data_IF_732978590086
#
_entry.id   IF_732978590086
#
_cell.length_a   1.000
_cell.length_b   1.000
_cell.length_c   1.000
_cell.angle_alpha   90.00
_cell.angle_beta   90.00
_cell.angle_gamma   90.00
#
_symmetry.space_group_name_H-M   'P 1'
#
loop_
_entity.id
_entity.type
_entity.pdbx_description
1 polymer ?
#
# COMPACT_ATOMS: atom_id res chain seq x y z
N UNK A 1 -3.24 10.04 32.60
CA UNK A 1 -4.06 8.73 31.35
C UNK A 1 -3.23 9.24 30.35
N UNK A 2 -1.74 8.34 29.51
CA UNK A 2 -1.65 8.42 28.65
C UNK A 2 -1.44 7.22 28.16
N UNK A 3 -1.03 7.06 26.30
CA UNK A 3 -0.73 5.36 25.91
C UNK A 3 0.40 4.86 26.27
N UNK A 4 0.07 3.84 26.85
CA UNK A 4 1.23 2.56 27.42
C UNK A 4 1.55 2.17 26.39
N UNK A 5 3.50 1.64 26.71
CA UNK A 5 3.61 0.33 25.89
C UNK A 5 3.04 -0.91 25.42
N UNK A 6 2.93 -1.51 24.07
CA UNK A 6 2.29 -1.95 23.98
C UNK A 6 0.53 -1.76 23.72
N UNK A 7 0.09 -1.21 23.92
CA UNK A 7 -0.97 -0.58 23.90
C UNK A 7 -1.65 -0.81 22.38
N UNK A 8 -3.01 -1.14 21.88
CA UNK A 8 -3.28 -1.80 20.78
C UNK A 8 -4.85 -1.17 20.43
N UNK A 9 -4.91 -0.80 19.34
CA UNK A 9 -6.44 0.21 18.98
C UNK A 9 -6.84 -0.27 17.37
N UNK A 10 -7.83 -0.56 17.10
CA UNK A 10 -7.90 -0.89 16.26
C UNK A 10 -9.10 0.56 15.66
N UNK A 11 -9.02 0.37 14.14
CA UNK A 11 -9.25 1.87 13.40
C UNK A 11 -9.89 1.29 12.44
N UNK A 12 -11.39 1.65 12.33
CA UNK A 12 -11.83 1.01 11.02
C UNK A 12 -12.03 2.54 10.30
N UNK A 13 -11.31 2.02 8.99
CA UNK A 13 -11.49 3.34 7.92
C UNK A 13 -12.34 3.18 6.49
N UNK A 14 -13.19 3.71 5.97
CA UNK A 14 -14.08 3.79 4.70
C UNK A 14 -15.14 2.77 5.51
N UNK A 15 -16.06 3.33 5.55
CA UNK A 15 -17.61 2.64 5.91
C UNK A 15 -18.06 1.63 4.64
N UNK A 16 -17.16 1.98 3.10
CA UNK A 16 -18.06 1.23 2.15
C UNK A 16 -16.70 0.10 1.92
N UNK A 17 -15.47 0.11 2.06
CA UNK A 17 -14.66 -0.86 1.99
C UNK A 17 -14.03 -1.85 3.56
N UNK A 18 -14.50 -1.36 4.60
CA UNK A 18 -14.05 -1.83 6.09
C UNK A 18 -12.49 -1.91 6.09
N UNK A 19 -12.03 -0.91 6.10
CA UNK A 19 -10.58 -1.20 6.28
C UNK A 19 -10.05 -1.30 7.30
N UNK A 20 -9.25 -2.14 8.60
CA UNK A 20 -9.58 -2.45 9.87
C UNK A 20 -8.12 -2.46 9.83
N UNK A 21 -7.27 -0.98 10.33
CA UNK A 21 -5.79 -0.80 10.71
C UNK A 21 -5.77 -1.00 12.20
N UNK A 22 -4.85 -1.99 12.48
CA UNK A 22 -4.15 -2.38 14.06
C UNK A 22 -3.16 -1.51 14.28
N UNK A 23 -3.12 -0.50 15.22
CA UNK A 23 -2.17 0.38 15.21
C UNK A 23 -1.59 0.14 17.17
N UNK A 24 0.08 -0.38 17.27
CA UNK A 24 0.37 -0.20 18.12
C UNK A 24 0.91 0.48 18.72
N UNK A 25 1.01 1.02 19.93
CA UNK A 25 2.42 1.49 20.39
C UNK A 25 3.12 0.48 20.90
N UNK A 26 4.57 1.07 20.37
CA UNK A 26 5.38 0.06 20.52
C UNK A 26 6.46 0.15 21.17
N UNK A 27 6.76 1.67 21.09
CA UNK A 27 7.92 2.42 22.25
C UNK A 27 7.39 3.93 22.44
N UNK A 28 7.60 4.57 23.56
CA UNK A 28 7.48 5.79 24.32
C UNK A 28 8.96 6.20 24.13
N UNK A 29 9.79 7.79 23.64
CA UNK A 29 10.65 8.22 23.32
C UNK A 29 10.55 9.63 23.56
N UNK A 30 11.44 10.15 24.87
CA UNK A 30 11.53 11.26 25.31
C UNK A 30 12.39 12.20 24.57
N UNK A 31 12.90 11.78 23.54
CA UNK A 31 14.30 12.10 23.23
C UNK A 31 13.93 12.65 21.74
N UNK A 32 12.75 13.13 21.24
CA UNK A 32 13.41 13.46 19.33
C UNK A 32 13.09 15.13 19.54
N UNK A 33 14.13 15.51 19.94
CA UNK A 33 14.53 17.11 19.52
C UNK A 33 14.73 18.00 18.40
N UNK A 34 14.91 16.94 17.25
CA UNK A 34 15.25 17.34 16.33
C UNK A 34 14.93 16.95 15.00
N UNK A 35 13.83 16.02 14.99
CA UNK A 35 13.33 15.57 13.79
C UNK A 35 11.65 15.84 13.72
N UNK A 36 11.50 16.69 12.89
CA UNK A 36 10.17 17.16 12.25
C UNK A 36 9.31 15.43 12.40
N UNK A 37 7.90 15.65 13.24
CA UNK A 37 7.67 14.79 13.66
C UNK A 37 5.91 15.18 12.51
N UNK A 38 4.79 14.23 12.71
CA UNK A 38 5.28 12.77 12.46
C UNK A 38 5.94 12.70 11.14
N UNK A 39 6.60 11.59 11.69
CA UNK A 39 7.88 10.83 10.13
C UNK A 39 7.52 9.31 10.07
N UNK A 40 7.67 9.11 8.90
CA UNK A 40 7.86 7.38 8.64
C UNK A 40 9.33 6.71 8.98
N UNK A 41 9.31 6.19 9.83
CA UNK A 41 10.56 5.32 10.66
C UNK A 41 10.60 4.14 9.51
N UNK A 42 10.02 3.30 9.03
CA UNK A 42 9.85 2.13 8.53
C UNK A 42 8.75 1.68 7.91
N UNK A 43 8.67 0.82 6.47
CA UNK A 43 7.23 0.55 5.76
C UNK A 43 7.42 -0.91 5.80
N UNK A 44 6.22 -1.84 5.65
CA UNK A 44 6.91 -3.38 4.55
C UNK A 44 5.14 -3.54 4.27
N UNK A 45 5.43 -3.88 2.43
CA UNK A 45 4.10 -4.66 2.52
C UNK A 45 3.77 -3.50 1.41
N UNK A 46 2.66 -4.05 1.17
CA UNK A 46 1.67 -3.32 -0.35
C UNK A 46 0.66 -2.06 0.05
N UNK A 47 0.71 -0.91 0.05
CA UNK A 47 -0.56 -0.23 0.37
C UNK A 47 -1.95 -0.56 -0.78
N UNK A 48 -2.59 -1.03 -0.54
CA UNK A 48 -3.68 -1.40 -1.40
C UNK A 48 -4.20 0.20 -2.27
N UNK A 49 -4.77 -0.30 -3.44
CA UNK A 49 -4.87 0.79 -4.08
C UNK A 49 -6.44 1.29 -3.75
N UNK A 50 -6.58 2.86 -3.56
CA UNK A 50 -7.67 3.87 -3.14
C UNK A 50 -9.05 3.31 -4.25
N UNK A 51 -10.04 2.99 -3.58
CA UNK A 51 -11.33 2.37 -4.75
C UNK A 51 -11.14 1.02 -5.05
N UNK A 52 -10.41 0.02 -4.38
CA UNK A 52 -10.03 -1.58 -4.45
C UNK A 52 -11.73 -1.83 -4.11
N UNK A 53 -12.31 -1.62 -3.06
CA UNK A 53 -13.98 -1.70 -2.51
C UNK A 53 -13.63 -2.89 -1.56
N UNK A 54 -12.01 -2.93 -0.76
CA UNK A 54 -12.33 -3.35 0.44
C UNK A 54 -11.15 -4.83 0.43
N UNK A 55 -10.72 -5.00 1.92
CA UNK A 55 -10.10 -6.85 1.67
C UNK A 55 -9.82 -7.49 0.79
N UNK A 56 -11.33 -8.09 0.54
CA UNK A 56 -11.62 -9.54 -0.24
C UNK A 56 -11.05 -9.20 -1.48
N UNK A 57 -11.48 -8.10 -2.27
CA UNK A 57 -11.35 -7.62 -3.57
C UNK A 57 -9.31 -7.28 -3.77
N UNK A 58 -9.09 -6.94 -2.76
CA UNK A 58 -7.60 -6.23 -3.14
C UNK A 58 -6.60 -7.88 -2.64
N UNK A 59 -7.75 -8.79 -1.80
CA UNK A 59 -6.96 -10.17 -1.63
C UNK A 59 -7.10 -11.24 -2.91
N UNK A 60 -7.96 -10.97 -3.50
CA UNK A 60 -8.00 -11.45 -5.00
C UNK A 60 -7.71 -10.76 -6.42
N UNK A 61 -7.19 -9.59 -5.87
CA UNK A 61 -6.36 -8.58 -6.62
C UNK A 61 -4.90 -9.04 -6.77
N UNK A 62 -4.53 -9.32 -5.39
CA UNK A 62 -3.09 -9.73 -5.01
C UNK A 62 -2.92 -10.86 -5.73
N UNK A 63 -3.56 -11.95 -6.11
CA UNK A 63 -3.47 -13.86 -6.84
C UNK A 63 -3.83 -12.91 -7.90
N UNK A 64 -4.93 -12.63 -8.82
CA UNK A 64 -4.58 -12.38 -10.21
C UNK A 64 -3.61 -11.71 -10.60
N UNK A 65 -2.84 -10.98 -9.73
CA UNK A 65 -2.10 -10.24 -10.55
C UNK A 65 -0.75 -9.98 -9.91
N UNK A 66 -0.45 -11.42 -9.45
CA UNK A 66 0.97 -12.53 -8.61
C UNK A 66 2.09 -11.93 -9.76
N UNK A 67 3.15 -12.32 -9.64
CA UNK A 67 4.32 -12.52 -10.15
C UNK A 67 4.13 -13.69 -11.21
N UNK A 68 3.62 -14.74 -10.51
CA UNK A 68 3.21 -15.87 -11.49
C UNK A 68 2.54 -15.36 -13.13
N UNK A 69 1.24 -15.21 -12.62
CA UNK A 69 0.20 -14.48 -13.31
C UNK A 69 0.83 -13.37 -14.62
N UNK A 70 1.50 -12.80 -14.21
CA UNK A 70 2.20 -12.01 -14.46
C UNK A 70 3.49 -12.64 -15.93
N UNK A 71 4.14 -13.76 -15.50
CA UNK A 71 5.00 -14.44 -16.06
C UNK A 71 4.64 -15.08 -17.20
N UNK A 72 3.44 -15.69 -16.61
CA UNK A 72 2.13 -16.76 -17.67
C UNK A 72 1.37 -15.93 -18.93
N UNK A 73 1.06 -14.32 -18.52
CA UNK A 73 0.67 -13.18 -19.06
C UNK A 73 1.87 -12.89 -19.98
N UNK A 74 2.97 -12.74 -19.58
CA UNK A 74 4.06 -12.32 -20.89
C UNK A 74 4.17 -13.69 -21.91
N UNK A 75 4.74 -15.07 -21.55
CA UNK A 75 4.48 -15.96 -22.12
C UNK A 75 3.20 -16.56 -23.22
N UNK A 76 2.24 -16.08 -22.37
CA UNK A 76 0.75 -16.11 -24.00
C UNK A 76 0.94 -15.16 -24.98
N UNK A 77 1.91 -13.84 -25.01
CA UNK A 77 2.13 -12.27 -26.05
C UNK A 77 3.09 -13.30 -26.61
N UNK A 78 4.08 -14.11 -26.04
CA UNK A 78 5.06 -15.04 -27.21
C UNK A 78 4.78 -15.67 -28.40
N UNK A 79 2.99 -16.51 -27.82
CA UNK A 79 2.66 -17.53 -28.80
C UNK A 79 1.17 -17.11 -29.75
N UNK A 80 0.88 -15.68 -29.27
CA UNK A 80 -0.08 -15.27 -30.17
C UNK A 80 0.00 -13.59 -31.00
N UNK A 81 -1.33 -13.58 -31.35
CA UNK A 81 -1.15 -11.77 -31.95
C UNK A 81 -0.97 -10.79 -30.98
N UNK A 82 -0.25 -10.09 -30.95
CA UNK A 82 -0.17 -8.63 -30.11
C UNK A 82 -1.46 -7.83 -30.59
N UNK A 83 -2.05 -7.28 -29.88
CA UNK A 83 -2.37 -5.81 -29.98
C UNK A 83 -2.32 -5.08 -29.09
N UNK A 84 -1.77 -4.01 -29.82
CA UNK A 84 -0.94 -2.86 -28.96
C UNK A 84 -1.52 -1.96 -28.15
N UNK A 85 -2.78 -1.34 -28.41
CA UNK A 85 -3.84 -0.72 -27.88
C UNK A 85 -4.15 -1.61 -26.15
N UNK A 86 -4.56 -2.88 -26.69
CA UNK A 86 -4.90 -3.84 -25.38
C UNK A 86 -4.21 -3.93 -24.27
N UNK A 87 -2.33 -4.24 -24.89
CA UNK A 87 -1.34 -4.47 -24.13
C UNK A 87 -1.11 -3.33 -23.12
N UNK A 88 -1.05 -2.02 -24.38
CA UNK A 88 -0.96 -0.43 -23.12
C UNK A 88 -2.14 -0.01 -22.31
N UNK A 89 -3.11 -0.89 -22.12
CA UNK A 89 -4.21 -0.14 -20.92
C UNK A 89 -3.63 -1.66 -19.90
N UNK A 90 -3.64 -2.81 -19.94
CA UNK A 90 -3.37 -4.42 -19.45
C UNK A 90 -1.40 -3.70 -18.63
N UNK A 91 -0.79 -3.09 -19.17
CA UNK A 91 0.46 -2.71 -18.75
C UNK A 91 0.03 -1.99 -17.33
N UNK A 92 -0.62 -0.80 -17.91
CA UNK A 92 -0.94 0.32 -16.52
C UNK A 92 -1.35 -0.69 -15.55
N UNK A 93 -1.92 -1.54 -15.82
CA UNK A 93 -2.72 -2.12 -14.62
C UNK A 93 -1.40 -3.04 -14.08
N UNK A 94 -1.01 -3.87 -14.70
CA UNK A 94 0.30 -4.61 -14.18
C UNK A 94 1.21 -3.65 -13.38
N UNK A 95 1.58 -2.39 -14.19
CA UNK A 95 2.27 -1.27 -12.99
C UNK A 95 1.90 -1.18 -11.66
N UNK A 96 0.34 -1.09 -11.99
CA UNK A 96 -0.37 -0.72 -10.64
C UNK A 96 0.32 -1.72 -9.15
N UNK A 97 0.37 -3.20 -9.97
CA UNK A 97 0.33 -4.42 -8.89
C UNK A 97 1.79 -4.84 -9.07
N UNK A 98 2.61 -4.41 -9.80
CA UNK A 98 3.92 -4.46 -9.37
C UNK A 98 4.77 -3.56 -9.25
N UNK A 99 4.35 -2.35 -9.27
CA UNK A 99 5.49 -0.95 -8.87
C UNK A 99 4.69 -0.42 -7.49
N UNK A 100 4.79 -1.11 -6.65
CA UNK A 100 4.56 -0.98 -5.44
C UNK A 100 5.38 -0.90 -4.19
N UNK A 101 7.16 -0.01 -4.11
CA UNK A 101 7.38 0.07 -3.44
C UNK A 101 6.36 1.53 -2.30
N UNK A 102 7.14 1.42 -1.00
CA UNK A 102 6.42 2.21 -0.15
C UNK A 102 7.43 3.66 -0.57
N UNK A 103 6.85 4.84 -1.37
CA UNK A 103 7.76 5.88 -1.63
C UNK A 103 7.55 6.64 0.35
N UNK A 104 8.92 6.17 0.60
CA UNK A 104 8.86 6.79 2.27
C UNK A 104 9.36 8.46 1.57
N UNK A 105 9.55 9.00 0.80
CA UNK A 105 10.02 10.49 0.79
C UNK A 105 8.94 11.38 0.63
N UNK A 106 7.75 10.71 -0.48
CA UNK A 106 6.42 10.87 -0.71
C UNK A 106 5.26 11.17 0.46
N UNK A 107 5.45 9.93 1.52
CA UNK A 107 5.16 10.29 2.67
C UNK A 107 5.48 11.03 3.72
N UNK A 108 6.61 11.18 4.30
CA UNK A 108 7.43 11.75 4.74
C UNK A 108 6.91 13.66 4.39
N UNK A 109 7.02 13.85 2.75
CA UNK A 109 6.09 15.03 2.39
C UNK A 109 5.16 15.23 3.01
N UNK A 110 4.20 14.74 2.06
CA UNK A 110 2.51 14.51 2.81
C UNK A 110 2.36 15.35 4.50
N UNK A 111 3.01 14.28 5.30
CA UNK A 111 2.60 14.29 6.75
C UNK A 111 3.47 15.49 7.44
N UNK A 112 4.09 16.24 6.55
CA UNK A 112 4.69 17.70 6.81
C UNK A 112 3.72 18.87 6.71
N UNK A 113 2.74 18.58 5.58
CA UNK A 113 1.56 19.28 5.15
C UNK A 113 0.56 19.26 6.26
N UNK A 114 -0.05 17.63 6.36
CA UNK A 114 -0.74 17.57 7.99
C UNK A 114 -0.45 18.05 8.82
N UNK A 115 0.60 18.05 9.47
CA UNK A 115 1.31 18.46 10.52
C UNK A 115 0.98 20.00 10.98
N UNK A 116 0.81 21.06 9.68
CA UNK A 116 0.68 22.38 10.27
C UNK A 116 -0.79 22.86 10.57
#
# INVERSE_FOLDING_TARGET
MGLHEHERFAYLDDFTSWWLHDTRIERRSCNQRSRPMPCCVASSGRCPPEDIGGLDRYMNALEVHGEHEFLERIETLREGQIDVNVLHVEADEWLIWLDRGFDRRAADERLQVLAR
#
